data_IF_196305838990
#
_entry.id   IF_196305838990
#
_cell.length_a   1.000
_cell.length_b   1.000
_cell.length_c   1.000
_cell.angle_alpha   90.00
_cell.angle_beta   90.00
_cell.angle_gamma   90.00
#
_symmetry.space_group_name_H-M   'P 1'
#
loop_
_entity.id
_entity.type
_entity.pdbx_description
1 polymer ?
#
# COMPACT_ATOMS: atom_id res chain seq x y z
N UNK A 1 40.63 11.51 9.54
CA UNK A 1 40.45 10.34 8.77
C UNK A 1 39.46 11.00 7.81
N UNK A 2 39.35 11.61 6.89
CA UNK A 2 38.41 11.65 5.90
C UNK A 2 37.48 10.17 5.65
N UNK A 3 35.96 10.47 5.59
CA UNK A 3 35.35 9.20 5.51
C UNK A 3 35.08 9.19 3.78
N UNK A 4 35.66 8.52 3.27
CA UNK A 4 35.68 8.63 1.72
C UNK A 4 34.19 7.99 1.53
N UNK A 5 33.61 8.83 1.24
CA UNK A 5 32.27 8.53 0.63
C UNK A 5 31.99 7.40 -0.77
N UNK A 6 32.03 5.98 -0.47
CA UNK A 6 31.61 5.52 -1.42
C UNK A 6 30.62 5.75 -1.85
N UNK A 7 31.27 5.88 -3.86
CA UNK A 7 30.30 6.65 -4.81
C UNK A 7 28.89 5.75 -4.73
N UNK A 8 27.83 6.05 -4.65
CA UNK A 8 26.19 5.40 -4.18
C UNK A 8 26.05 4.97 -6.13
N UNK A 9 26.35 3.53 -6.19
CA UNK A 9 26.46 2.82 -7.29
C UNK A 9 24.89 2.39 -7.98
N UNK A 10 24.53 3.21 -8.69
CA UNK A 10 23.39 3.52 -9.02
C UNK A 10 23.16 2.14 -10.49
N UNK A 11 22.81 1.21 -9.71
CA UNK A 11 22.75 -0.08 -10.52
C UNK A 11 21.34 -0.09 -11.45
N UNK A 12 21.31 -0.86 -12.55
CA UNK A 12 20.04 -1.30 -12.77
C UNK A 12 18.67 -1.64 -12.51
N UNK A 13 19.01 -2.37 -11.39
CA UNK A 13 18.18 -3.14 -10.35
C UNK A 13 17.76 -1.79 -9.38
N UNK A 14 18.65 -0.67 -9.14
CA UNK A 14 17.90 0.29 -8.47
C UNK A 14 17.02 0.83 -9.57
N UNK A 15 16.93 0.99 -10.49
CA UNK A 15 16.60 2.05 -11.53
C UNK A 15 15.35 1.11 -11.65
N UNK A 16 15.36 -0.32 -11.71
CA UNK A 16 13.97 -1.07 -12.11
C UNK A 16 12.81 -0.40 -10.98
N UNK A 17 13.53 -0.74 -10.17
CA UNK A 17 12.60 -0.47 -8.53
C UNK A 17 12.44 0.92 -8.30
N UNK A 18 12.98 1.93 -8.09
CA UNK A 18 12.19 3.50 -8.59
C UNK A 18 11.11 3.37 -9.85
N UNK A 19 11.23 2.39 -10.73
CA UNK A 19 10.41 2.76 -11.66
C UNK A 19 9.21 2.11 -11.77
N UNK A 20 9.33 0.87 -10.98
CA UNK A 20 8.07 -0.31 -10.71
C UNK A 20 7.35 0.97 -9.23
N UNK A 21 8.20 1.77 -8.95
CA UNK A 21 7.58 2.69 -7.59
C UNK A 21 6.75 3.96 -8.23
N UNK A 22 7.23 4.46 -9.16
CA UNK A 22 7.16 5.77 -9.85
C UNK A 22 5.05 5.04 -10.49
N UNK A 23 5.39 3.73 -11.06
CA UNK A 23 4.49 3.02 -11.27
C UNK A 23 2.83 2.76 -10.89
N UNK A 24 3.35 2.69 -9.98
CA UNK A 24 2.15 2.59 -8.56
C UNK A 24 1.66 4.27 -8.32
N UNK A 25 2.10 5.37 -8.36
CA UNK A 25 1.82 6.69 -8.78
C UNK A 25 0.59 7.10 -10.21
N UNK A 26 1.35 6.10 -11.22
CA UNK A 26 0.92 6.44 -12.35
C UNK A 26 -0.72 5.58 -12.13
N UNK A 27 -0.22 4.24 -11.74
CA UNK A 27 -2.25 3.27 -11.41
C UNK A 27 -2.69 4.08 -10.36
N UNK A 28 -2.12 5.13 -9.46
CA UNK A 28 -3.31 5.65 -8.51
C UNK A 28 -3.76 6.93 -9.16
N UNK A 29 -3.22 7.67 -9.96
CA UNK A 29 -3.38 8.81 -11.07
C UNK A 29 -4.97 8.18 -12.33
N UNK A 30 -4.29 7.14 -12.52
CA UNK A 30 -5.19 6.36 -13.38
C UNK A 30 -6.53 5.82 -13.40
N UNK A 31 -6.51 5.46 -11.96
CA UNK A 31 -7.77 4.89 -11.25
C UNK A 31 -8.85 6.39 -11.22
N UNK A 32 -8.11 7.29 -10.10
CA UNK A 32 -8.79 9.16 -10.17
C UNK A 32 -9.08 8.98 -11.06
N UNK A 33 -8.89 9.42 -12.13
CA UNK A 33 -9.33 9.62 -13.96
C UNK A 33 -10.62 8.72 -14.19
N UNK A 34 -10.18 7.49 -14.19
CA UNK A 34 -11.90 6.62 -14.85
C UNK A 34 -12.76 6.27 -13.25
N UNK A 35 -12.34 6.77 -12.18
CA UNK A 35 -14.08 6.93 -11.38
C UNK A 35 -14.54 8.47 -11.66
N UNK A 36 -13.64 9.39 -11.86
CA UNK A 36 -13.93 10.63 -12.26
C UNK A 36 -14.76 10.72 -13.59
N UNK A 37 -14.30 10.36 -14.69
CA UNK A 37 -15.03 10.36 -16.03
C UNK A 37 -15.64 9.18 -16.42
N UNK A 38 -15.35 7.85 -16.12
CA UNK A 38 -16.63 6.86 -16.16
C UNK A 38 -17.25 6.39 -15.01
N UNK A 39 -16.46 6.29 -13.69
CA UNK A 39 -17.72 6.18 -12.21
C UNK A 39 -17.48 4.85 -12.18
N UNK A 40 -18.62 4.03 -11.81
CA UNK A 40 -18.69 2.60 -11.59
C UNK A 40 -18.46 1.96 -12.76
N UNK A 41 -18.68 2.01 -13.90
CA UNK A 41 -18.30 1.21 -14.85
C UNK A 41 -16.72 1.24 -15.17
N UNK A 42 -15.92 1.58 -14.74
CA UNK A 42 -14.63 1.42 -14.84
C UNK A 42 -13.92 0.32 -13.33
N UNK A 43 -15.13 -0.07 -12.77
CA UNK A 43 -14.55 -0.74 -11.71
C UNK A 43 -13.52 -1.73 -12.06
N UNK A 44 -13.96 -2.74 -12.81
CA UNK A 44 -12.96 -3.90 -13.77
C UNK A 44 -11.88 -3.78 -13.63
N UNK A 45 -11.34 -2.64 -14.27
CA UNK A 45 -10.33 -1.90 -14.82
C UNK A 45 -9.61 -1.32 -13.81
N UNK A 46 -9.95 -0.61 -12.58
CA UNK A 46 -9.64 -0.10 -11.18
C UNK A 46 -9.06 -1.77 -10.73
N UNK A 47 -9.75 -2.70 -10.76
CA UNK A 47 -9.87 -4.00 -10.01
C UNK A 47 -8.20 -4.58 -10.55
N UNK A 48 -8.37 -4.38 -12.16
CA UNK A 48 -7.22 -5.15 -12.71
C UNK A 48 -5.62 -4.03 -12.35
N UNK A 49 -6.26 -2.64 -12.46
CA UNK A 49 -4.77 -1.86 -11.94
C UNK A 49 -4.12 -1.86 -10.87
N UNK A 50 -5.22 -1.89 -9.78
CA UNK A 50 -4.63 -2.05 -8.89
C UNK A 50 -3.68 -3.51 -8.19
N UNK A 51 -4.61 -4.53 -8.97
CA UNK A 51 -3.94 -5.95 -9.29
C UNK A 51 -2.32 -5.62 -9.64
N UNK A 52 -2.09 -5.56 -10.71
CA UNK A 52 -0.78 -5.36 -11.15
C UNK A 52 -0.42 -4.14 -10.49
N UNK A 53 -0.58 -3.14 -9.68
CA UNK A 53 0.56 -2.47 -8.96
C UNK A 53 1.05 -3.24 -7.87
N UNK A 54 0.04 -4.38 -7.03
CA UNK A 54 0.39 -4.66 -5.94
C UNK A 54 1.28 -6.26 -6.38
N UNK A 55 0.90 -6.40 -7.52
CA UNK A 55 1.99 -7.49 -7.77
C UNK A 55 3.55 -6.70 -7.94
N UNK A 56 3.47 -5.64 -9.17
CA UNK A 56 4.77 -4.68 -8.71
C UNK A 56 5.42 -4.57 -7.73
N UNK A 57 4.77 -4.15 -6.24
CA UNK A 57 4.96 -3.74 -5.03
C UNK A 57 5.75 -5.01 -4.48
N UNK A 58 5.39 -6.68 -4.62
CA UNK A 58 5.79 -7.62 -4.20
C UNK A 58 7.01 -8.42 -5.02
N UNK A 59 6.99 -7.47 -6.19
CA UNK A 59 8.27 -8.01 -7.25
C UNK A 59 9.46 -7.57 -6.64
N UNK A 60 8.85 -5.59 -6.65
CA UNK A 60 9.90 -5.05 -5.72
C UNK A 60 11.10 -5.08 -5.03
N UNK A 61 9.88 -5.72 -3.61
CA UNK A 61 10.63 -5.92 -2.47
C UNK A 61 11.48 -7.19 -2.66
N UNK A 62 11.44 -8.17 -3.67
CA UNK A 62 11.67 -9.19 -3.95
C UNK A 62 13.80 -8.81 -4.21
N UNK A 63 13.14 -7.60 -5.57
CA UNK A 63 14.36 -7.29 -6.27
C UNK A 63 15.73 -6.47 -5.61
N UNK A 64 14.87 -5.16 -4.62
CA UNK A 64 15.65 -4.69 -3.53
C UNK A 64 16.45 -5.59 -2.48
N UNK A 65 15.71 -6.72 -2.32
CA UNK A 65 16.62 -7.63 -1.12
C UNK A 65 17.95 -8.42 -1.54
N UNK A 66 17.53 -8.86 -3.00
CA UNK A 66 18.45 -9.34 -3.82
C UNK A 66 20.05 -8.25 -4.39
N UNK A 67 19.23 -6.98 -4.44
CA UNK A 67 19.81 -5.77 -5.23
C UNK A 67 21.08 -5.49 -3.71
N UNK A 68 22.50 -5.03 -4.27
CA UNK A 68 23.64 -4.54 -3.21
C UNK A 68 23.50 -3.09 -3.40
N UNK A 69 22.34 -2.38 -4.24
CA UNK A 69 22.62 -1.02 -4.77
C UNK A 69 21.00 -0.66 -3.93
N UNK A 70 21.63 1.03 -3.09
CA UNK A 70 20.26 1.88 -2.58
C UNK A 70 19.54 2.25 -4.12
N UNK A 71 18.07 2.19 -3.89
CA UNK A 71 17.11 2.83 -4.43
C UNK A 71 16.81 4.22 -4.42
N UNK A 72 16.71 5.19 -4.73
CA UNK A 72 16.74 6.54 -4.83
C UNK A 72 15.47 6.98 -4.33
N UNK A 73 14.01 5.86 -4.41
CA UNK A 73 12.99 6.16 -3.78
C UNK A 73 12.21 5.44 -3.24
N UNK A 74 13.42 4.33 -2.71
CA UNK A 74 13.13 3.71 -1.13
C UNK A 74 12.42 4.64 0.16
N UNK A 75 13.04 5.91 0.54
CA UNK A 75 12.58 6.50 1.29
C UNK A 75 11.26 6.99 1.22
N UNK A 76 10.72 7.30 -0.01
CA UNK A 76 9.15 7.99 -0.53
C UNK A 76 8.31 6.54 -0.82
N UNK A 77 8.80 5.45 -0.59
CA UNK A 77 7.65 3.93 -1.20
C UNK A 77 6.58 3.85 -0.50
N UNK A 78 6.69 3.75 1.13
CA UNK A 78 5.75 4.22 1.73
C UNK A 78 4.61 5.07 1.76
N UNK A 79 5.12 6.28 1.28
CA UNK A 79 4.34 7.31 1.25
C UNK A 79 3.39 7.24 0.24
N UNK A 80 4.17 6.68 -1.42
CA UNK A 80 3.55 6.27 -2.11
C UNK A 80 2.52 4.94 -2.63
N UNK A 81 2.58 3.96 -1.72
CA UNK A 81 1.66 2.70 -1.12
C UNK A 81 0.04 3.57 -0.81
N UNK A 82 0.93 4.80 0.29
CA UNK A 82 -0.31 4.99 1.06
C UNK A 82 -1.09 6.32 0.03
N UNK A 83 -0.06 7.00 -1.07
CA UNK A 83 -1.15 7.44 -1.89
C UNK A 83 -2.30 6.34 -2.80
N UNK A 84 -1.43 5.59 -3.27
CA UNK A 84 -2.10 4.57 -4.06
C UNK A 84 -3.63 3.88 -3.25
N UNK A 85 -2.99 3.58 -1.55
CA UNK A 85 -4.30 3.44 -1.26
C UNK A 85 -5.40 4.11 -1.14
N UNK A 86 -5.29 5.44 -1.02
CA UNK A 86 -6.35 6.57 -0.63
C UNK A 86 -7.18 6.56 -1.67
N UNK A 87 -5.85 6.86 -2.88
CA UNK A 87 -6.42 6.82 -4.68
C UNK A 87 -7.57 5.86 -4.58
N UNK A 88 -6.70 4.25 -4.17
CA UNK A 88 -8.22 3.07 -4.03
C UNK A 88 -10.22 3.88 -3.36
N UNK A 89 -9.38 3.89 -2.93
CA UNK A 89 -10.43 4.47 -1.13
C UNK A 89 -11.43 5.95 -2.37
N UNK A 90 -10.69 6.70 -2.54
CA UNK A 90 -11.26 7.87 -3.56
C UNK A 90 -12.24 7.02 -4.83
N UNK A 91 -11.55 6.33 -5.39
CA UNK A 91 -11.95 5.60 -6.68
C UNK A 91 -12.99 5.04 -6.39
N UNK A 92 -13.28 4.32 -4.93
CA UNK A 92 -14.74 3.91 -4.84
C UNK A 92 -16.20 4.97 -4.43
N UNK A 93 -15.43 5.92 -4.17
CA UNK A 93 -16.36 7.15 -3.67
C UNK A 93 -17.02 7.34 -4.89
N UNK A 94 -15.98 7.89 -5.62
CA UNK A 94 -16.43 8.33 -6.71
C UNK A 94 -17.13 7.38 -7.76
N UNK A 95 -17.36 6.00 -7.86
CA UNK A 95 -17.92 5.28 -8.31
C UNK A 95 -19.27 4.60 -7.48
N UNK A 96 -19.48 5.39 -6.53
CA UNK A 96 -20.68 5.54 -5.47
C UNK A 96 -21.18 4.40 -4.81
N UNK A 97 -19.97 3.38 -4.21
CA UNK A 97 -20.02 2.37 -3.27
C UNK A 97 -19.92 2.94 -1.93
N UNK A 98 -19.47 3.74 -1.89
CA UNK A 98 -19.37 4.46 -0.37
C UNK A 98 -19.64 6.12 -0.11
N UNK A 99 -20.61 6.22 0.60
CA UNK A 99 -20.81 7.81 0.78
C UNK A 99 -19.60 8.38 1.00
N UNK A 100 -19.50 10.26 0.35
CA UNK A 100 -18.65 10.56 0.19
C UNK A 100 -18.40 11.07 2.03
N UNK A 101 -19.21 11.27 2.92
CA UNK A 101 -19.14 11.29 4.30
C UNK A 101 -18.67 10.39 5.11
N UNK A 102 -19.02 9.19 4.83
CA UNK A 102 -18.64 8.03 5.80
C UNK A 102 -17.20 8.19 5.34
N UNK A 103 -16.50 8.12 3.64
CA UNK A 103 -15.01 8.16 3.45
C UNK A 103 -14.08 9.42 4.07
N UNK A 104 -14.59 10.64 4.27
CA UNK A 104 -14.17 11.57 4.49
C UNK A 104 -14.03 11.91 5.88
N UNK A 105 -15.02 10.92 6.55
CA UNK A 105 -14.71 10.49 8.35
C UNK A 105 -13.78 9.73 8.39
N UNK A 106 -13.74 8.57 7.99
CA UNK A 106 -12.51 7.66 7.89
C UNK A 106 -11.36 8.22 7.69
N UNK A 107 -11.03 9.07 7.05
CA UNK A 107 -9.77 10.27 6.64
C UNK A 107 -9.54 10.81 7.35
N UNK A 108 -10.58 11.41 8.58
CA UNK A 108 -10.28 12.30 9.04
C UNK A 108 -9.56 11.83 10.46
N UNK A 109 -10.04 10.37 10.14
CA UNK A 109 -10.14 9.36 11.82
C UNK A 109 -8.58 8.94 11.86
N UNK A 110 -8.48 8.36 10.40
CA UNK A 110 -6.90 8.07 9.84
C UNK A 110 -5.45 9.16 9.97
N UNK A 111 -6.40 10.37 9.34
CA UNK A 111 -5.23 11.26 9.60
C UNK A 111 -4.90 11.76 11.66
N UNK A 112 -6.36 12.08 11.15
CA UNK A 112 -5.97 12.05 13.40
C UNK A 112 -4.93 11.05 14.14
N UNK A 113 -5.29 10.03 14.11
CA UNK A 113 -4.66 9.11 14.41
C UNK A 113 -3.15 8.90 14.60
N UNK A 114 -2.90 8.85 13.15
CA UNK A 114 -1.62 9.10 12.51
C UNK A 114 -0.53 10.05 12.93
N UNK A 115 -1.35 11.33 13.12
CA UNK A 115 -0.60 12.63 13.58
C UNK A 115 -0.08 12.21 15.06
N UNK A 116 -1.52 11.32 16.33
CA UNK A 116 -1.49 11.33 17.55
C UNK A 116 -0.21 10.45 17.88
N UNK A 117 -0.05 9.44 17.00
CA UNK A 117 0.66 8.55 17.43
C UNK A 117 1.65 8.41 16.51
N UNK A 118 2.01 8.88 15.45
CA UNK A 118 3.18 8.96 14.91
C UNK A 118 3.96 7.70 14.07
N UNK A 119 3.46 6.39 14.43
CA UNK A 119 3.96 5.66 14.49
C UNK A 119 3.18 4.59 13.08
N UNK A 120 4.54 4.47 11.87
CA UNK A 120 3.91 3.57 10.88
C UNK A 120 2.79 2.40 11.00
N UNK A 121 2.61 1.58 11.95
CA UNK A 121 1.95 0.52 12.23
C UNK A 121 0.45 1.05 12.25
N UNK A 122 -0.14 2.41 12.86
CA UNK A 122 -1.35 3.03 12.79
C UNK A 122 -1.63 3.17 11.27
N UNK A 123 -0.71 4.00 10.49
CA UNK A 123 -1.23 4.20 9.43
C UNK A 123 -1.16 2.65 8.44
N UNK A 124 -0.58 1.60 8.55
CA UNK A 124 -0.66 0.42 8.12
C UNK A 124 -2.71 0.06 8.37
N UNK A 125 -2.76 0.13 9.32
CA UNK A 125 -4.16 -0.90 9.95
C UNK A 125 -4.77 0.38 9.20
N UNK A 126 -4.81 1.60 8.75
CA UNK A 126 -6.06 2.11 8.19
C UNK A 126 -5.64 1.67 6.87
N UNK A 127 -5.01 2.09 6.51
CA UNK A 127 -4.73 1.18 5.06
C UNK A 127 -4.74 -0.26 4.77
N UNK A 128 -5.13 -1.44 5.59
CA UNK A 128 -5.57 -2.34 5.76
C UNK A 128 -7.04 -2.43 5.76
N UNK A 129 -7.69 -1.61 6.41
CA UNK A 129 -9.65 -1.43 6.22
C UNK A 129 -9.64 -0.92 5.03
N UNK A 130 -9.07 0.10 3.96
CA UNK A 130 -9.13 0.29 2.49
C UNK A 130 -9.21 -0.64 1.63
N UNK A 131 -8.10 -1.63 1.78
CA UNK A 131 -7.57 -2.68 0.86
C UNK A 131 -8.84 -3.93 0.82
N UNK A 132 -8.78 -4.15 2.38
CA UNK A 132 -10.29 -4.88 2.61
C UNK A 132 -11.51 -4.22 2.20
N UNK A 133 -12.15 -3.16 2.20
CA UNK A 133 -13.13 -2.57 1.76
C UNK A 133 -13.44 -2.75 0.29
N UNK A 134 -11.78 -2.70 -0.35
CA UNK A 134 -11.51 -2.38 -1.85
C UNK A 134 -12.11 -4.18 -2.25
N UNK A 135 -11.28 -4.80 -1.63
CA UNK A 135 -11.56 -6.42 -2.01
C UNK A 135 -13.02 -7.19 -1.63
N UNK A 136 -13.67 -6.39 -0.55
CA UNK A 136 -15.24 -6.46 -0.54
C UNK A 136 -16.17 -6.50 -1.62
N UNK A 137 -15.71 -5.28 -2.08
CA UNK A 137 -16.96 -4.29 -3.40
C UNK A 137 -16.24 -5.55 -4.35
N UNK A 138 -14.91 -5.27 -4.54
CA UNK A 138 -14.71 -6.38 -5.87
C UNK A 138 -15.46 -7.85 -6.15
N UNK A 139 -15.62 -8.64 -4.90
CA UNK A 139 -15.78 -10.09 -4.30
C UNK A 139 -17.26 -9.76 -4.64
N UNK A 140 -17.84 -8.69 -4.75
CA UNK A 140 -19.35 -8.53 -4.65
C UNK A 140 -20.07 -8.08 -5.60
N UNK A 141 -18.64 -7.38 -6.51
CA UNK A 141 -19.50 -6.83 -8.15
C UNK A 141 -19.05 -7.32 -9.01
N UNK A 142 -17.49 -7.97 -9.16
CA UNK A 142 -16.96 -8.44 -10.00
C UNK A 142 -15.88 -9.56 -9.74
N UNK A 143 -16.56 -10.69 -9.54
CA UNK A 143 -15.89 -11.44 -9.13
C UNK A 143 -14.82 -12.73 -9.95
N UNK A 144 -15.43 -12.28 -11.14
CA UNK A 144 -14.48 -12.88 -12.40
C UNK A 144 -12.57 -12.03 -12.52
N UNK A 145 -13.02 -10.94 -12.33
CA UNK A 145 -11.74 -10.14 -12.39
C UNK A 145 -10.87 -9.66 -10.94
N UNK A 146 -11.50 -10.72 -10.21
CA UNK A 146 -11.46 -10.51 -8.65
C UNK A 146 -10.18 -11.85 -8.37
N UNK A 147 -10.65 -12.75 -8.90
CA UNK A 147 -9.96 -14.20 -9.12
C UNK A 147 -8.26 -13.90 -9.11
N UNK A 148 -7.92 -13.93 -10.30
CA UNK A 148 -6.70 -13.48 -10.43
C UNK A 148 -5.69 -12.54 -9.23
N UNK A 149 -6.73 -11.67 -8.45
CA UNK A 149 -6.23 -10.99 -7.59
C UNK A 149 -6.28 -11.92 -6.23
N UNK A 150 -7.09 -12.97 -5.75
CA UNK A 150 -6.99 -13.55 -4.75
C UNK A 150 -6.15 -14.54 -5.05
N UNK A 151 -5.79 -15.69 -6.62
CA UNK A 151 -5.04 -16.68 -6.95
C UNK A 151 -3.38 -16.33 -6.68
N UNK A 152 -3.09 -14.70 -6.36
CA UNK A 152 -2.03 -14.12 -6.60
C UNK A 152 -1.48 -13.37 -4.72
N UNK A 153 -2.88 -13.16 -4.39
CA UNK A 153 -2.81 -13.23 -2.32
C UNK A 153 -2.64 -14.46 -2.01
N UNK A 154 -2.80 -15.58 -2.32
CA UNK A 154 -2.77 -16.95 -2.10
C UNK A 154 -1.34 -17.52 -2.48
N UNK A 155 -0.83 -16.85 -3.43
CA UNK A 155 0.40 -17.43 -4.13
C UNK A 155 1.53 -16.95 -3.29
N UNK A 156 1.25 -15.18 -3.12
CA UNK A 156 2.45 -14.70 -2.02
C UNK A 156 1.91 -14.71 -1.04
N UNK A 157 0.89 -15.56 -0.41
CA UNK A 157 0.97 -15.81 1.38
C UNK A 157 1.62 -17.27 1.30
N UNK A 158 1.52 -17.84 0.50
CA UNK A 158 2.34 -19.15 0.21
C UNK A 158 4.09 -18.78 0.37
N UNK A 159 4.59 -18.21 -0.99
CA UNK A 159 5.80 -17.90 -0.94
C UNK A 159 6.19 -17.19 0.09
N UNK A 160 5.45 -16.29 0.93
CA UNK A 160 5.86 -15.30 2.27
C UNK A 160 5.49 -15.91 3.60
N UNK A 161 5.07 -17.31 3.65
CA UNK A 161 4.76 -18.09 4.76
C UNK A 161 5.25 -17.82 6.12
N UNK A 162 7.09 -17.75 5.99
CA UNK A 162 7.74 -17.71 7.17
C UNK A 162 7.63 -15.99 7.95
N UNK A 163 7.63 -15.44 6.55
CA UNK A 163 7.74 -14.14 6.71
C UNK A 163 6.33 -13.45 7.61
N UNK A 164 5.20 -14.51 7.21
CA UNK A 164 4.00 -13.48 7.46
C UNK A 164 3.76 -14.11 8.73
N UNK A 165 4.79 -15.50 9.33
CA UNK A 165 4.16 -15.81 10.86
C UNK A 165 5.36 -15.46 11.80
N UNK A 166 6.13 -14.56 11.08
CA UNK A 166 7.20 -13.56 12.16
C UNK A 166 6.46 -12.18 12.19
N UNK A 167 6.05 -11.97 11.17
CA UNK A 167 5.80 -10.22 10.82
C UNK A 167 3.93 -9.50 11.37
N UNK A 168 3.13 -10.60 11.09
CA UNK A 168 1.93 -10.68 11.63
C UNK A 168 2.27 -10.29 13.04
N UNK A 169 2.54 -11.29 13.92
CA UNK A 169 2.29 -11.14 15.00
C UNK A 169 3.34 -10.16 15.70
N UNK A 170 4.31 -9.80 15.32
CA UNK A 170 5.08 -8.46 15.52
C UNK A 170 4.22 -7.33 15.58
N UNK A 171 3.41 -7.31 14.21
CA UNK A 171 2.66 -5.87 14.15
C UNK A 171 1.79 -5.87 14.98
N UNK A 172 0.76 -7.24 15.26
CA UNK A 172 -0.16 -7.29 16.34
C UNK A 172 0.13 -6.92 17.69
N UNK A 173 1.66 -7.48 18.26
CA UNK A 173 2.10 -6.70 19.21
C UNK A 173 2.48 -5.02 19.29
N UNK A 174 2.92 -4.64 17.97
CA UNK A 174 2.77 -3.34 18.48
C UNK A 174 1.88 -2.36 18.16
N UNK A 175 0.88 -3.24 18.02
CA UNK A 175 -0.87 -2.45 18.04
C UNK A 175 -1.14 -3.19 19.36
N UNK A 176 -1.25 -3.83 19.83
CA UNK A 176 -1.44 -4.39 21.54
C UNK A 176 -0.52 -3.27 22.60
N UNK A 177 0.41 -2.89 22.32
CA UNK A 177 1.32 -1.71 22.77
C UNK A 177 1.24 -0.63 23.02
N UNK A 178 0.10 0.06 21.75
CA UNK A 178 0.01 1.03 21.49
C UNK A 178 -1.31 1.44 22.51
N UNK A 179 -2.23 0.12 22.16
CA UNK A 179 -3.30 0.47 23.78
C UNK A 179 -2.99 0.26 25.21
N UNK A 180 -2.12 -0.76 25.32
CA UNK A 180 -1.82 -0.66 26.26
C UNK A 180 -0.51 0.47 27.49
N UNK A 181 -0.21 1.09 26.12
CA UNK A 181 0.92 2.56 27.12
C UNK A 181 0.97 3.31 25.68
N UNK A 182 -0.08 4.37 25.46
CA UNK A 182 -0.34 5.07 24.32
C UNK A 182 0.79 6.29 24.88
N UNK A 183 1.59 6.34 25.25
CA UNK A 183 2.67 7.54 25.36
C UNK A 183 4.18 6.97 25.75
N UNK A 184 4.07 6.08 25.61
CA UNK A 184 5.82 5.31 26.01
C UNK A 184 6.56 5.69 24.40
N UNK A 185 6.57 6.37 23.34
CA UNK A 185 7.41 6.77 22.59
C UNK A 185 7.72 8.06 21.59
N UNK A 186 7.82 8.78 22.37
CA UNK A 186 8.16 10.61 21.89
C UNK A 186 9.36 10.55 21.29
N UNK A 187 10.52 9.68 22.21
CA UNK A 187 11.74 9.64 21.85
C UNK A 187 12.44 8.86 20.95
N UNK A 188 12.19 8.42 19.71
CA UNK A 188 13.62 7.87 19.08
C UNK A 188 13.61 8.23 17.28
#
# INVERSE_FOLDING_TARGET
>A
MAEVTSPKRYCLTAFITDALTVSRLVVAAAILWLGWTVGRAAFPQAIVLVTLAWMTDAADGLIARHSACKTCLGPVDFPIDAALTWATLLFIVLAGFIAPAAAALYTALAALTALWFRRKAVIVLFMRGVDLTALFFALRYELLYTLPLLAWLLILAWLHRERLRTRVPQWLRELADLFSHPFRGRHE
#
